data_IF_580679200306
#
_entry.id   IF_580679200306
#
_cell.length_a   1.000
_cell.length_b   1.000
_cell.length_c   1.000
_cell.angle_alpha   90.00
_cell.angle_beta   90.00
_cell.angle_gamma   90.00
#
_symmetry.space_group_name_H-M   'P 1'
#
loop_
_entity.id
_entity.type
_entity.pdbx_description
1 polymer ?
#
# COMPACT_ATOMS: atom_id res chain seq x y z
N UNK A 1 16.63 -18.86 -4.59
CA UNK A 1 17.89 -17.85 -5.15
C UNK A 1 18.10 -16.36 -5.03
N UNK A 2 17.07 -16.19 -5.68
CA UNK A 2 17.11 -14.30 -5.87
C UNK A 2 17.16 -13.57 -4.62
N UNK A 3 16.20 -13.80 -3.85
CA UNK A 3 16.58 -13.02 -2.35
C UNK A 3 18.07 -13.42 -1.68
N UNK A 4 18.31 -14.67 -1.74
CA UNK A 4 19.92 -14.85 -0.77
C UNK A 4 20.88 -14.12 -1.60
N UNK A 5 20.49 -14.33 -3.43
CA UNK A 5 21.46 -13.53 -4.07
C UNK A 5 21.97 -12.05 -3.99
N UNK A 6 20.73 -11.66 -3.34
CA UNK A 6 20.56 -10.16 -3.03
C UNK A 6 21.15 -9.94 -1.63
N UNK A 7 21.15 -10.73 -0.74
CA UNK A 7 21.57 -10.59 0.87
C UNK A 7 20.31 -10.35 1.35
N UNK A 8 19.02 -10.66 1.23
CA UNK A 8 17.69 -10.04 1.60
C UNK A 8 17.68 -11.57 2.40
N UNK A 9 17.02 -11.67 3.53
CA UNK A 9 16.40 -12.29 4.55
C UNK A 9 15.01 -12.97 4.30
N UNK A 10 14.60 -13.72 3.91
CA UNK A 10 12.88 -13.80 3.40
C UNK A 10 12.01 -14.12 5.15
N UNK A 11 11.53 -13.11 5.58
CA UNK A 11 10.84 -13.44 6.73
C UNK A 11 9.21 -13.37 6.12
N UNK A 12 8.66 -14.89 6.59
CA UNK A 12 7.32 -15.19 6.33
C UNK A 12 7.24 -15.35 7.70
N UNK A 13 5.67 -14.83 7.50
CA UNK A 13 4.43 -14.71 9.00
C UNK A 13 4.01 -16.31 9.19
N UNK A 14 3.82 -16.93 10.32
CA UNK A 14 2.94 -18.01 10.50
C UNK A 14 1.72 -18.38 9.80
N UNK A 15 1.76 -19.41 9.49
CA UNK A 15 0.12 -19.40 9.10
C UNK A 15 -1.11 -19.30 9.79
N UNK A 16 -1.79 -18.34 9.34
CA UNK A 16 -2.97 -17.60 10.41
C UNK A 16 -2.17 -16.43 10.75
N UNK A 17 -1.01 -16.18 10.81
CA UNK A 17 -1.16 -14.59 11.77
C UNK A 17 -0.54 -13.56 10.72
N UNK A 18 -1.68 -12.66 10.66
CA UNK A 18 -1.90 -11.78 9.16
C UNK A 18 -1.60 -10.24 9.90
N UNK A 19 -0.73 -10.48 10.82
CA UNK A 19 -0.53 -8.52 11.28
C UNK A 19 0.32 -7.95 10.22
N UNK A 20 1.47 -8.78 9.73
CA UNK A 20 2.21 -8.49 8.99
C UNK A 20 1.53 -7.66 7.49
N UNK A 21 0.67 -8.68 7.05
CA UNK A 21 -0.54 -8.19 5.75
C UNK A 21 -1.74 -7.45 5.98
N UNK A 22 -1.98 -7.30 7.22
CA UNK A 22 -2.93 -6.16 7.36
C UNK A 22 -2.83 -4.61 7.26
N UNK A 23 -1.50 -4.14 7.28
CA UNK A 23 -0.91 -2.87 6.17
C UNK A 23 -1.99 -2.82 4.87
N UNK A 24 -0.96 -3.86 3.93
CA UNK A 24 -1.01 -4.10 2.60
C UNK A 24 -2.85 -4.27 2.27
N UNK A 25 -3.62 -5.17 2.98
CA UNK A 25 -4.74 -5.19 3.27
C UNK A 25 -5.57 -4.14 2.91
N UNK A 26 -5.25 -3.74 4.26
CA UNK A 26 -6.07 -2.07 4.46
C UNK A 26 -5.55 -0.98 3.03
N UNK A 27 -4.52 -0.98 2.57
CA UNK A 27 -4.11 -0.23 1.50
C UNK A 27 -5.25 -0.88 0.20
N UNK A 28 -5.20 -1.75 0.47
CA UNK A 28 -5.94 -2.43 -1.23
C UNK A 28 -7.05 -2.30 -0.86
N UNK A 29 -7.87 -2.66 0.32
CA UNK A 29 -8.90 -1.76 0.72
C UNK A 29 -9.55 -0.52 0.54
N UNK A 30 -8.88 0.03 0.88
CA UNK A 30 -8.97 1.58 0.64
C UNK A 30 -8.60 2.01 -1.07
N UNK A 31 -8.14 1.30 -1.60
CA UNK A 31 -8.07 1.80 -3.24
C UNK A 31 -9.54 1.08 -4.22
N UNK A 32 -9.78 -0.16 -3.76
CA UNK A 32 -11.05 -1.01 -4.26
C UNK A 32 -12.25 0.16 -4.00
N UNK A 33 -12.38 0.72 -2.46
CA UNK A 33 -13.53 1.22 -2.30
C UNK A 33 -13.54 3.03 -2.50
N UNK A 34 -12.12 3.34 -2.76
CA UNK A 34 -12.31 5.11 -2.86
C UNK A 34 -11.97 4.91 -4.13
N UNK A 35 -11.19 4.06 -5.00
CA UNK A 35 -11.20 4.28 -6.52
C UNK A 35 -11.60 3.69 -7.79
N UNK A 36 -11.52 2.20 -7.29
CA UNK A 36 -11.97 1.38 -8.52
C UNK A 36 -13.45 0.70 -8.27
N UNK A 37 -14.10 1.37 -7.40
CA UNK A 37 -15.40 0.97 -7.21
C UNK A 37 -16.13 2.38 -8.06
N UNK A 38 -15.45 3.17 -8.40
CA UNK A 38 -16.06 4.91 -8.95
C UNK A 38 -15.92 4.11 -10.69
N UNK A 39 -14.03 4.29 -10.78
CA UNK A 39 -13.62 4.46 -11.70
C UNK A 39 -13.15 3.10 -12.27
N UNK A 40 -13.83 2.27 -13.12
CA UNK A 40 -13.45 0.69 -13.94
C UNK A 40 -12.27 1.14 -14.91
N UNK A 41 -10.81 0.78 -14.71
CA UNK A 41 -10.22 0.57 -15.74
C UNK A 41 -10.73 -0.21 -17.09
N UNK A 42 -10.30 0.44 -18.19
CA UNK A 42 -10.54 -0.12 -19.55
C UNK A 42 -9.57 -0.64 -19.59
N UNK A 43 -8.66 -0.90 -19.73
CA UNK A 43 -7.48 -2.10 -19.98
C UNK A 43 -6.51 -1.81 -18.93
N UNK A 44 -5.01 -2.78 -18.97
CA UNK A 44 -4.36 -3.07 -17.92
C UNK A 44 -3.65 -1.81 -18.04
N UNK A 45 -2.92 -0.74 -18.75
CA UNK A 45 -2.26 0.25 -18.70
C UNK A 45 -3.22 1.50 -18.24
N UNK A 46 -3.94 1.40 -18.19
CA UNK A 46 -5.16 2.06 -17.40
C UNK A 46 -5.01 2.08 -15.54
N UNK A 47 -4.96 0.61 -15.29
CA UNK A 47 -5.22 -0.09 -14.26
C UNK A 47 -3.67 0.25 -13.45
N UNK A 48 -2.68 0.01 -14.11
CA UNK A 48 -1.23 0.45 -13.75
C UNK A 48 -1.70 1.68 -13.27
N UNK A 49 -1.59 2.74 -14.32
CA UNK A 49 -1.85 3.97 -13.97
C UNK A 49 -2.44 4.54 -12.83
N UNK A 50 -3.48 4.03 -12.47
CA UNK A 50 -4.69 3.87 -11.57
C UNK A 50 -4.28 3.68 -10.25
N UNK A 51 -3.47 2.49 -9.80
CA UNK A 51 -2.32 1.98 -8.84
C UNK A 51 -1.33 2.97 -8.73
N UNK A 52 -0.66 3.07 -9.57
CA UNK A 52 0.39 4.37 -9.27
C UNK A 52 -0.34 5.72 -8.55
N UNK A 53 -1.00 6.04 -9.13
CA UNK A 53 -1.50 7.56 -8.87
C UNK A 53 -2.01 7.44 -7.13
N UNK A 54 -2.65 6.24 -7.24
CA UNK A 54 -3.45 5.91 -6.02
C UNK A 54 -2.02 5.87 -4.64
N UNK A 55 -0.96 5.37 -4.83
CA UNK A 55 -0.13 4.68 -3.80
C UNK A 55 0.66 6.03 -3.83
N UNK A 56 0.86 7.14 -4.69
CA UNK A 56 1.43 8.57 -4.60
C UNK A 56 0.28 9.29 -3.94
N UNK A 57 -0.81 9.49 -3.93
CA UNK A 57 -2.14 10.34 -3.12
C UNK A 57 -2.08 9.38 -2.06
N UNK A 58 -2.03 8.20 -1.48
CA UNK A 58 -1.90 7.49 -0.04
C UNK A 58 -0.60 7.51 0.62
N UNK A 59 0.91 7.56 0.15
CA UNK A 59 1.49 8.04 0.57
C UNK A 59 2.18 9.71 0.96
N UNK A 60 1.16 10.53 0.06
CA UNK A 60 1.46 11.68 0.06
C UNK A 60 0.71 12.59 0.80
N UNK A 61 -0.21 12.57 -0.07
CA UNK A 61 -1.70 13.35 0.15
C UNK A 61 -3.02 12.95 1.00
N UNK A 62 -2.76 11.66 1.47
CA UNK A 62 -3.59 11.05 2.63
C UNK A 62 -3.70 11.43 4.22
N UNK A 63 -4.25 12.11 5.03
CA UNK A 63 -4.38 12.32 6.44
C UNK A 63 -4.85 10.86 7.21
N UNK A 64 -4.17 9.88 8.30
CA UNK A 64 -4.30 9.05 8.47
C UNK A 64 -4.85 9.48 10.31
N UNK A 65 -5.44 9.04 10.60
CA UNK A 65 -6.15 9.60 12.46
C UNK A 65 -4.62 8.72 13.22
N UNK A 66 -4.93 7.55 12.93
CA UNK A 66 -4.15 6.69 13.51
C UNK A 66 -2.34 7.20 13.69
N UNK A 67 -2.29 8.18 11.95
CA UNK A 67 -0.61 8.85 12.53
C UNK A 67 -0.96 10.45 12.83
N UNK A 68 -2.32 10.30 13.44
CA UNK A 68 -2.20 12.18 14.23
C UNK A 68 -2.66 12.86 13.11
N UNK A 69 -2.60 12.62 11.58
CA UNK A 69 -3.76 13.46 11.10
C UNK A 69 -2.29 13.88 9.72
N UNK A 70 -1.56 13.27 10.04
CA UNK A 70 0.12 13.23 9.23
C UNK A 70 -0.04 11.95 8.14
N UNK A 71 0.07 12.27 6.58
CA UNK A 71 0.27 11.61 5.56
C UNK A 71 2.00 10.06 5.79
N UNK A 72 1.43 8.96 5.11
CA UNK A 72 2.86 8.22 5.77
C UNK A 72 4.05 8.50 5.61
N UNK A 73 4.43 9.39 4.36
CA UNK A 73 5.18 10.61 4.39
C UNK A 73 5.89 11.21 5.30
N UNK A 74 5.07 12.14 5.75
CA UNK A 74 5.34 13.01 6.72
C UNK A 74 5.27 12.16 8.23
N UNK A 75 4.81 11.31 8.21
CA UNK A 75 4.83 10.59 9.53
C UNK A 75 6.40 9.79 9.63
N UNK A 76 6.79 9.51 8.34
CA UNK A 76 7.85 8.89 8.16
C UNK A 76 9.29 9.73 8.48
N UNK A 77 9.30 10.66 7.82
CA UNK A 77 9.84 12.20 8.14
C UNK A 77 9.95 12.88 9.33
N UNK A 78 9.15 12.73 9.75
CA UNK A 78 9.06 13.40 11.38
C UNK A 78 9.82 12.77 12.40
N UNK A 79 10.32 11.26 12.04
CA UNK A 79 11.05 10.60 13.38
C UNK A 79 12.85 11.45 13.18
#
# INVERSE_FOLDING_TARGET
MLLTNNKLIPSNSRKGNCLDNSPCEIFFSHMKSEDLKFCIPSCQDDLVSRVNHYIEFYNCDRPQLKLNGMTPNEYRNHA
#
